data_IF_574576946993
#
_entry.id   IF_574576946993
#
_cell.length_a   1.000
_cell.length_b   1.000
_cell.length_c   1.000
_cell.angle_alpha   90.00
_cell.angle_beta   90.00
_cell.angle_gamma   90.00
#
_symmetry.space_group_name_H-M   'P 1'
#
loop_
_entity.id
_entity.type
_entity.pdbx_description
1 polymer ?
#
# COMPACT_ATOMS: atom_id res chain seq x y z
N UNK A 1 -19.19 33.06 16.11
CA UNK A 1 -17.55 33.32 16.78
C UNK A 1 -16.92 31.71 15.74
N UNK A 2 -15.92 32.29 15.52
CA UNK A 2 -14.74 31.33 14.47
C UNK A 2 -14.59 30.69 15.80
N UNK A 3 -14.71 29.75 15.75
CA UNK A 3 -13.61 28.20 16.66
C UNK A 3 -12.33 28.58 16.41
N UNK A 4 -11.84 28.59 17.79
CA UNK A 4 -10.15 27.90 17.58
C UNK A 4 -9.18 27.83 16.61
N UNK A 5 -10.40 26.35 16.27
CA UNK A 5 -9.76 25.32 15.33
C UNK A 5 -10.03 25.63 14.08
N UNK A 6 -10.91 26.57 13.52
CA UNK A 6 -10.55 27.21 12.04
C UNK A 6 -9.54 28.46 11.90
N UNK A 7 -9.65 28.93 13.29
CA UNK A 7 -8.35 29.88 13.27
C UNK A 7 -6.96 29.12 13.40
N UNK A 8 -6.93 28.27 13.53
CA UNK A 8 -5.92 27.33 13.02
C UNK A 8 -5.26 27.00 12.24
N UNK A 9 -6.68 26.57 11.70
CA UNK A 9 -6.90 25.52 10.06
C UNK A 9 -6.36 27.02 9.53
N UNK A 10 -6.41 28.50 9.67
CA UNK A 10 -6.28 29.27 8.42
C UNK A 10 -4.85 29.96 8.72
N UNK A 11 -3.80 29.43 10.01
CA UNK A 11 -2.38 30.33 10.26
C UNK A 11 -1.77 28.72 9.82
N UNK A 12 -2.08 27.59 9.86
CA UNK A 12 -1.07 26.56 9.70
C UNK A 12 -1.21 26.47 8.10
N UNK A 13 0.17 25.99 8.10
CA UNK A 13 -0.18 25.82 6.02
C UNK A 13 -0.31 24.21 6.04
N UNK A 14 -1.10 24.30 4.42
CA UNK A 14 -1.19 23.10 4.36
C UNK A 14 -2.57 22.39 5.24
N UNK A 15 -2.73 22.88 6.24
CA UNK A 15 -3.74 22.46 7.41
C UNK A 15 -4.69 21.51 6.38
N UNK A 16 -5.87 22.50 6.14
CA UNK A 16 -7.28 21.98 5.60
C UNK A 16 -6.66 21.05 4.52
N UNK A 17 -5.70 20.74 4.07
CA UNK A 17 -5.35 19.73 2.80
C UNK A 17 -5.18 18.06 4.00
N UNK A 18 -4.31 18.69 4.72
CA UNK A 18 -3.83 17.38 5.63
C UNK A 18 -5.48 17.19 6.57
N UNK A 19 -5.90 18.05 6.73
CA UNK A 19 -7.07 17.12 7.17
C UNK A 19 -8.22 16.24 6.20
N UNK A 20 -8.33 17.03 5.18
CA UNK A 20 -9.32 16.19 4.00
C UNK A 20 -8.41 14.70 3.60
N UNK A 21 -7.22 14.63 3.83
CA UNK A 21 -6.42 13.34 3.60
C UNK A 21 -6.11 12.75 4.58
N UNK A 22 -6.27 13.00 5.56
CA UNK A 22 -6.39 12.01 7.05
C UNK A 22 -7.62 11.45 7.03
N UNK A 23 -8.64 12.35 6.42
CA UNK A 23 -10.01 11.99 6.56
C UNK A 23 -10.55 10.65 5.51
N UNK A 24 -9.18 10.45 4.51
CA UNK A 24 -9.54 9.44 3.22
C UNK A 24 -8.39 8.41 3.88
N UNK A 25 -7.73 8.35 5.06
CA UNK A 25 -6.60 7.33 5.31
C UNK A 25 -6.72 6.98 6.79
N UNK A 26 -6.87 5.37 6.75
CA UNK A 26 -7.10 4.73 7.89
C UNK A 26 -5.83 4.51 8.86
N UNK A 27 -5.18 5.98 8.50
CA UNK A 27 -3.67 5.79 9.18
C UNK A 27 -3.13 7.27 9.61
N UNK A 28 -2.95 7.09 10.89
CA UNK A 28 -1.94 8.48 11.43
C UNK A 28 -1.01 9.04 10.59
N UNK A 29 -1.45 9.82 9.50
CA UNK A 29 -0.05 10.14 8.60
C UNK A 29 0.59 11.63 9.82
N UNK A 30 1.69 12.12 9.91
CA UNK A 30 1.92 12.30 10.55
C UNK A 30 1.98 13.97 9.68
N UNK A 31 1.48 15.18 10.28
CA UNK A 31 0.90 16.63 9.57
C UNK A 31 2.95 17.21 9.26
N UNK A 32 3.77 16.65 9.57
CA UNK A 32 4.86 17.04 8.96
C UNK A 32 5.79 16.16 7.79
N UNK A 33 4.81 14.82 7.88
CA UNK A 33 5.45 14.11 6.65
C UNK A 33 4.52 14.70 5.10
N UNK A 34 3.26 14.94 5.82
CA UNK A 34 2.47 15.76 4.81
C UNK A 34 3.12 17.08 3.91
N UNK A 35 3.39 17.95 5.44
CA UNK A 35 3.95 19.04 4.69
C UNK A 35 5.28 18.83 3.99
N UNK A 36 5.86 18.01 4.59
CA UNK A 36 7.49 17.61 3.78
C UNK A 36 7.32 17.28 2.23
N UNK A 37 5.86 16.79 1.78
CA UNK A 37 5.87 15.95 0.97
C UNK A 37 4.96 17.53 -0.10
N UNK A 38 4.66 18.25 0.47
CA UNK A 38 4.28 19.45 -0.24
C UNK A 38 5.10 19.94 -0.51
N UNK A 39 5.94 20.11 0.54
CA UNK A 39 7.53 21.43 -0.14
C UNK A 39 8.32 20.23 -1.34
N UNK A 40 8.73 19.27 -0.64
CA UNK A 40 9.70 18.45 -1.09
C UNK A 40 9.31 17.44 -2.99
N UNK A 41 7.77 17.00 -2.55
CA UNK A 41 7.23 16.49 -3.61
C UNK A 41 8.16 14.90 -3.61
N UNK A 42 8.34 14.82 -2.30
CA UNK A 42 8.89 12.90 -1.56
C UNK A 42 8.59 13.01 -0.26
N UNK A 43 7.88 11.76 -0.22
CA UNK A 43 7.67 11.44 1.21
C UNK A 43 8.71 10.23 2.13
N UNK A 44 9.45 10.11 1.33
CA UNK A 44 10.69 9.21 1.88
C UNK A 44 12.22 9.11 0.93
N UNK A 45 12.89 8.71 1.23
CA UNK A 45 14.44 8.88 0.46
C UNK A 45 14.43 8.00 -1.16
N UNK A 46 13.68 8.19 -2.31
CA UNK A 46 13.79 7.69 -2.82
C UNK A 46 12.03 8.15 -4.29
N UNK A 47 11.80 8.97 -3.61
CA UNK A 47 10.66 9.60 -4.22
C UNK A 47 9.36 9.59 -4.44
N UNK A 48 8.85 8.70 -3.59
CA UNK A 48 7.34 8.17 -3.27
C UNK A 48 6.59 9.12 -2.90
N UNK A 49 4.92 8.67 -3.12
CA UNK A 49 3.82 9.45 -3.78
C UNK A 49 2.93 9.11 -1.95
N UNK A 50 3.18 7.78 -1.14
CA UNK A 50 2.34 7.06 -0.29
C UNK A 50 3.16 7.46 0.87
N UNK A 51 2.47 7.39 1.94
CA UNK A 51 2.53 7.63 3.20
C UNK A 51 3.80 6.46 3.40
N UNK A 52 4.65 6.39 4.48
CA UNK A 52 5.75 5.58 4.53
C UNK A 52 6.23 5.78 6.08
N UNK A 53 5.69 4.59 6.87
CA UNK A 53 5.83 4.55 8.25
C UNK A 53 7.65 4.09 8.50
N UNK A 54 8.25 5.39 9.46
CA UNK A 54 9.52 5.09 9.41
C UNK A 54 10.20 4.17 9.88
N UNK A 55 9.70 3.09 9.77
CA UNK A 55 10.66 1.17 10.37
C UNK A 55 10.21 0.62 9.16
N UNK A 56 9.32 1.41 8.07
CA UNK A 56 9.33 0.30 6.96
C UNK A 56 10.43 0.52 6.26
N UNK A 57 10.95 -0.56 5.40
CA UNK A 57 12.14 -0.59 4.43
C UNK A 57 11.09 -0.57 2.87
N UNK A 58 11.50 0.20 1.86
CA UNK A 58 11.28 -0.29 0.57
C UNK A 58 12.44 0.03 -0.41
N UNK A 59 12.75 -1.06 -0.90
CA UNK A 59 13.42 -0.96 -2.18
C UNK A 59 12.89 -0.75 -3.29
N UNK A 60 13.23 0.11 -4.51
CA UNK A 60 12.84 0.46 -5.43
C UNK A 60 11.63 0.82 -5.43
N UNK A 61 11.38 2.00 -4.68
CA UNK A 61 10.07 2.85 -4.29
C UNK A 61 8.91 2.66 -6.14
N UNK A 62 9.74 3.10 -6.89
CA UNK A 62 9.27 3.93 -8.56
C UNK A 62 8.60 2.80 -8.95
N UNK A 63 8.95 1.42 -8.81
CA UNK A 63 8.03 -0.04 -8.49
C UNK A 63 7.11 -0.74 -8.34
N UNK A 64 6.81 0.72 -7.77
CA UNK A 64 5.93 0.37 -6.85
C UNK A 64 4.30 0.91 -6.84
N UNK A 65 3.20 0.71 -6.98
CA UNK A 65 2.09 1.47 -7.92
C UNK A 65 1.26 1.15 -6.38
N UNK A 66 0.71 1.77 -5.74
CA UNK A 66 -0.26 2.21 -4.76
C UNK A 66 -1.18 2.39 -4.83
N UNK A 67 -3.02 1.99 -5.08
CA UNK A 67 -4.29 2.29 -5.38
C UNK A 67 -4.51 3.69 -4.75
N UNK A 68 -5.56 4.19 -4.96
CA UNK A 68 -6.66 4.83 -3.79
C UNK A 68 -6.76 4.40 -2.46
N UNK A 69 -6.36 5.14 -1.76
CA UNK A 69 -6.36 4.75 -0.19
C UNK A 69 -5.98 3.38 0.38
N UNK A 70 -5.28 2.80 -0.62
CA UNK A 70 -4.28 1.88 0.11
C UNK A 70 -3.26 1.94 1.08
N UNK A 71 -3.03 1.40 1.99
CA UNK A 71 -2.00 1.64 3.19
C UNK A 71 -1.70 0.50 3.09
N UNK A 72 -0.07 0.58 2.87
CA UNK A 72 0.26 -0.57 2.21
C UNK A 72 2.61 -0.56 3.14
N UNK A 73 2.73 0.57 2.97
CA UNK A 73 3.66 1.08 4.09
C UNK A 73 3.65 1.19 5.87
N UNK A 74 3.25 -0.11 6.34
CA UNK A 74 2.60 -0.10 7.89
C UNK A 74 4.30 -0.41 8.47
N UNK A 75 4.32 0.11 10.07
CA UNK A 75 5.28 -0.78 11.28
C UNK A 75 5.92 -1.82 10.11
N UNK A 76 7.10 -1.85 10.34
CA UNK A 76 8.05 -3.12 10.02
C UNK A 76 7.63 -3.54 8.51
N UNK A 77 7.11 -3.41 7.75
CA UNK A 77 6.75 -3.58 6.61
C UNK A 77 7.84 -3.66 5.56
N UNK A 78 8.36 -4.53 4.75
CA UNK A 78 9.38 -4.60 4.14
C UNK A 78 8.97 -5.25 2.37
N UNK A 79 9.23 -3.69 1.98
CA UNK A 79 8.71 -3.94 0.27
C UNK A 79 9.85 -3.71 -0.68
N UNK A 80 10.03 -4.59 -1.19
CA UNK A 80 10.80 -5.44 -2.10
C UNK A 80 10.31 -5.20 -3.39
N UNK A 81 10.58 -3.86 -4.28
CA UNK A 81 10.37 -3.44 -6.01
C UNK A 81 11.48 -3.35 -6.55
N UNK A 82 12.56 -5.07 -6.57
CA UNK A 82 13.68 -5.68 -7.52
C UNK A 82 12.46 -5.53 -8.84
N UNK A 83 11.41 -6.44 -8.63
CA UNK A 83 9.84 -6.51 -10.10
C UNK A 83 9.19 -5.48 -9.35
N UNK A 84 8.21 -5.44 -10.04
CA UNK A 84 7.07 -4.82 -9.87
C UNK A 84 5.77 -5.06 -8.93
N UNK A 85 5.46 -3.84 -8.26
CA UNK A 85 4.33 -4.56 -6.99
C UNK A 85 2.92 -3.76 -7.45
N UNK A 86 2.51 -4.32 -7.51
CA UNK A 86 1.04 -3.60 -7.86
C UNK A 86 0.08 -3.74 -6.57
N UNK A 87 -0.41 -2.75 -5.83
CA UNK A 87 -1.43 -2.38 -4.85
C UNK A 87 -2.80 -2.09 -5.44
N UNK A 88 -3.41 -2.78 -5.57
CA UNK A 88 -5.03 -2.10 -5.99
C UNK A 88 -5.67 -1.09 -4.99
N UNK A 89 -6.79 -0.79 -5.40
CA UNK A 89 -7.27 0.23 -4.54
C UNK A 89 -8.13 -0.24 -2.75
N UNK A 90 -7.88 0.34 -1.92
CA UNK A 90 -8.41 0.12 -0.92
C UNK A 90 -7.70 -1.17 -0.15
N UNK A 91 -6.40 -1.43 -0.52
CA UNK A 91 -5.34 -2.32 0.00
C UNK A 91 -5.09 -1.84 1.06
N UNK A 92 -5.03 -2.27 2.41
CA UNK A 92 -4.16 -2.78 3.10
C UNK A 92 -3.34 -3.67 3.98
N UNK A 93 -2.76 -3.25 4.46
CA UNK A 93 -1.16 -4.59 5.46
C UNK A 93 -1.21 -4.00 6.51
N UNK A 94 -1.17 -4.98 7.43
CA UNK A 94 -1.11 -4.99 8.84
C UNK A 94 0.55 -4.99 8.90
N UNK A 95 0.98 -4.55 10.04
CA UNK A 95 2.38 -4.28 10.35
C UNK A 95 3.32 -5.89 10.30
N UNK A 96 4.49 -5.67 9.76
CA UNK A 96 5.56 -6.79 9.37
C UNK A 96 5.30 -7.26 8.27
N UNK A 97 4.46 -6.85 7.42
CA UNK A 97 4.31 -7.37 6.40
C UNK A 97 5.67 -7.65 5.10
N UNK A 98 5.52 -9.12 4.85
CA UNK A 98 7.03 -8.47 3.67
C UNK A 98 5.94 -9.12 2.31
N UNK A 99 6.98 -8.08 1.09
CA UNK A 99 6.27 -8.21 0.03
C UNK A 99 7.28 -8.19 -0.89
N UNK A 100 7.90 -9.67 -1.55
CA UNK A 100 9.44 -9.94 -2.17
C UNK A 100 9.29 -9.93 -3.67
N UNK A 101 9.45 -9.38 -4.15
CA UNK A 101 9.19 -9.24 -5.68
C UNK A 101 10.14 -10.21 -6.31
N UNK A 102 11.58 -10.72 -5.62
CA UNK A 102 12.48 -11.26 -6.17
C UNK A 102 12.69 -12.11 -5.24
N UNK A 103 13.85 -13.22 -5.66
CA UNK A 103 14.18 -14.30 -5.06
C UNK A 103 15.73 -14.22 -5.26
N UNK A 104 16.50 -14.97 -4.78
CA UNK A 104 18.35 -15.06 -5.20
C UNK A 104 17.51 -16.93 -5.96
N UNK A 105 18.85 -16.69 -7.35
CA UNK A 105 19.07 -18.30 -7.86
C UNK A 105 19.71 -19.20 -6.63
N UNK A 106 18.59 -20.41 -7.17
CA UNK A 106 19.21 -21.82 -5.57
C UNK A 106 20.45 -21.98 -5.78
N UNK A 107 21.30 -22.11 -7.26
CA UNK A 107 22.45 -22.77 -7.27
C UNK A 107 23.54 -21.06 -7.71
N UNK A 108 22.96 -20.25 -8.06
CA UNK A 108 24.00 -18.90 -7.86
C UNK A 108 23.56 -17.07 -7.15
N UNK A 109 23.43 -17.98 -6.10
CA UNK A 109 23.09 -16.77 -5.48
C UNK A 109 23.12 -15.65 -5.86
N UNK A 110 24.13 -14.94 -6.93
CA UNK A 110 24.39 -13.67 -7.28
C UNK A 110 23.18 -12.94 -8.51
N UNK A 111 22.69 -14.04 -8.50
CA UNK A 111 21.68 -13.90 -9.60
C UNK A 111 20.18 -13.71 -9.05
N UNK A 112 19.23 -13.05 -9.65
CA UNK A 112 17.96 -12.96 -8.99
C UNK A 112 16.86 -13.49 -10.00
N UNK A 113 16.16 -13.87 -9.56
CA UNK A 113 15.08 -14.10 -10.27
C UNK A 113 13.83 -13.16 -9.68
N UNK A 114 13.25 -12.27 -10.66
CA UNK A 114 12.49 -11.24 -10.46
C UNK A 114 11.32 -11.62 -11.44
N UNK A 115 10.19 -10.95 -10.77
CA UNK A 115 8.66 -11.58 -11.16
C UNK A 115 7.02 -10.78 -10.57
N UNK A 116 6.83 -9.84 -11.10
CA UNK A 116 5.76 -8.91 -10.39
C UNK A 116 5.08 -9.43 -9.71
N UNK A 117 4.58 -8.83 -8.41
CA UNK A 117 3.05 -8.97 -7.69
C UNK A 117 1.90 -8.34 -7.55
N UNK A 118 0.81 -8.52 -7.84
CA UNK A 118 -0.53 -8.11 -7.83
C UNK A 118 -1.11 -8.39 -6.73
N UNK A 119 -1.43 -7.41 -6.21
CA UNK A 119 -2.44 -7.48 -4.84
C UNK A 119 -3.74 -6.61 -5.12
N UNK A 120 -5.07 -7.19 -5.32
CA UNK A 120 -6.40 -7.00 -6.08
C UNK A 120 -6.76 -5.64 -5.05
N UNK A 121 -7.96 -5.13 -5.38
CA UNK A 121 -8.68 -4.60 -4.35
C UNK A 121 -9.57 -4.94 -3.23
N UNK A 122 -9.27 -3.75 -2.39
CA UNK A 122 -10.07 -4.34 -0.93
C UNK A 122 -9.66 -5.53 -0.24
N UNK A 123 -7.90 -5.80 -0.82
CA UNK A 123 -7.38 -7.14 -0.14
C UNK A 123 -6.92 -6.74 1.25
N UNK A 124 -6.76 -7.49 2.36
CA UNK A 124 -6.43 -7.13 3.57
C UNK A 124 -5.38 -8.35 4.00
N UNK A 125 -4.22 -8.09 3.52
CA UNK A 125 -3.03 -8.79 4.01
C UNK A 125 -2.52 -8.57 5.86
N UNK A 126 -2.58 -9.62 6.33
CA UNK A 126 -2.87 -9.96 8.00
C UNK A 126 -0.97 -9.75 8.31
N UNK A 127 -0.70 -9.46 9.98
CA UNK A 127 0.46 -8.71 10.37
C UNK A 127 1.23 -10.28 10.22
N UNK A 128 3.30 -9.73 10.36
CA UNK A 128 3.76 -11.07 9.67
C UNK A 128 3.57 -12.03 8.80
N UNK A 129 2.50 -11.20 7.52
CA UNK A 129 2.36 -12.91 6.50
C UNK A 129 3.64 -12.14 5.51
N UNK A 130 3.93 -12.80 4.44
CA UNK A 130 5.01 -12.85 3.53
C UNK A 130 4.08 -13.44 2.49
N UNK A 131 4.33 -12.51 1.13
CA UNK A 131 3.87 -12.82 0.03
C UNK A 131 5.23 -12.65 -1.34
N UNK A 132 5.28 -13.79 -1.76
CA UNK A 132 6.49 -14.13 -2.38
C UNK A 132 6.22 -13.20 -4.26
N UNK A 133 7.38 -13.49 -4.49
CA UNK A 133 7.87 -12.85 -6.13
C UNK A 133 6.76 -13.97 -7.31
N UNK A 134 6.41 -13.59 -8.04
CA UNK A 134 5.46 -14.10 -9.15
C UNK A 134 3.46 -14.00 -8.29
N UNK A 135 3.50 -13.70 -7.57
CA UNK A 135 1.99 -13.95 -7.27
C UNK A 135 1.33 -12.51 -7.12
N UNK A 136 -0.10 -13.05 -7.32
CA UNK A 136 -1.31 -12.48 -7.93
C UNK A 136 -2.46 -12.85 -7.13
N UNK A 137 -2.86 -11.77 -6.27
CA UNK A 137 -3.73 -12.09 -5.20
C UNK A 137 -4.92 -11.30 -6.15
N UNK A 138 -6.13 -12.20 -6.53
CA UNK A 138 -7.68 -10.95 -6.98
C UNK A 138 -8.23 -10.33 -5.48
N UNK A 139 -9.02 -9.90 -6.06
CA UNK A 139 -9.48 -8.48 -5.21
C UNK A 139 -10.63 -9.22 -4.01
N UNK A 140 -10.65 -8.80 -2.76
CA UNK A 140 -11.02 -9.37 -1.36
C UNK A 140 -10.24 -10.25 -1.31
N UNK A 141 -9.04 -10.49 -1.40
CA UNK A 141 -8.20 -12.01 -0.73
C UNK A 141 -7.84 -10.99 0.51
N UNK A 142 -7.92 -11.69 1.71
CA UNK A 142 -7.56 -12.17 2.99
C UNK A 142 -6.50 -12.61 2.82
N UNK A 143 -5.31 -12.32 3.68
CA UNK A 143 -4.44 -13.21 4.21
C UNK A 143 -4.31 -13.22 5.44
N UNK A 144 -4.23 -14.43 6.27
CA UNK A 144 -4.76 -13.86 7.54
C UNK A 144 -2.91 -13.82 7.77
N UNK A 145 -3.12 -13.78 9.55
CA UNK A 145 -1.76 -13.68 9.85
C UNK A 145 -0.62 -14.33 10.06
N UNK A 146 0.78 -14.36 9.64
CA UNK A 146 1.80 -15.15 9.93
C UNK A 146 2.11 -15.96 8.80
N UNK A 147 0.75 -16.30 7.89
CA UNK A 147 0.65 -16.48 6.52
C UNK A 147 1.64 -16.09 5.39
N UNK A 148 2.09 -17.80 4.54
CA UNK A 148 3.79 -17.40 3.60
C UNK A 148 2.65 -17.66 2.46
N UNK A 149 2.38 -16.63 1.57
CA UNK A 149 1.64 -17.17 0.08
C UNK A 149 2.80 -17.27 -1.07
N UNK A 150 3.01 -18.45 -1.17
CA UNK A 150 3.87 -18.68 -2.75
C UNK A 150 2.86 -18.62 -3.70
N UNK A 151 2.08 -18.86 -3.99
CA UNK A 151 0.73 -18.88 -5.36
C UNK A 151 0.04 -18.27 -5.57
N UNK A 152 -0.38 -17.80 -6.59
CA UNK A 152 -1.75 -17.04 -6.78
C UNK A 152 -3.19 -17.66 -6.43
N UNK A 153 -3.53 -16.39 -6.25
CA UNK A 153 -5.13 -16.73 -6.21
C UNK A 153 -5.99 -15.90 -6.87
N UNK A 154 -5.80 -15.84 -8.57
CA UNK A 154 -6.51 -14.75 -8.98
C UNK A 154 -7.68 -14.16 -8.96
N UNK A 155 -8.73 -15.12 -8.82
CA UNK A 155 -10.19 -15.44 -8.29
C UNK A 155 -10.82 -14.58 -7.35
N UNK A 156 -9.68 -14.18 -5.95
CA UNK A 156 -9.75 -13.44 -4.80
C UNK A 156 -11.12 -13.92 -4.14
N UNK A 157 -11.48 -13.07 -3.64
CA UNK A 157 -12.72 -13.16 -3.00
C UNK A 157 -12.32 -14.61 -1.53
N UNK A 158 -11.33 -14.43 -0.92
CA UNK A 158 -11.32 -16.10 -0.58
C UNK A 158 -10.56 -15.66 0.90
N UNK A 159 -10.00 -16.33 1.90
CA UNK A 159 -9.36 -16.33 3.01
C UNK A 159 -7.68 -17.04 3.00
N UNK A 160 -7.10 -16.82 3.10
CA UNK A 160 -5.95 -17.36 2.37
C UNK A 160 -5.10 -17.57 4.23
N UNK A 161 -4.42 -19.10 5.00
CA UNK A 161 -3.80 -19.10 5.76
C UNK A 161 -2.67 -19.95 5.70
N UNK A 162 -1.64 -20.33 6.35
CA UNK A 162 -0.84 -21.57 6.80
C UNK A 162 0.41 -21.34 6.22
N UNK A 163 1.01 -21.76 6.26
CA UNK A 163 2.88 -21.86 5.73
C UNK A 163 2.69 -23.34 4.72
N UNK A 164 3.01 -23.43 3.71
CA UNK A 164 2.72 -22.56 2.77
C UNK A 164 0.66 -21.93 2.67
N UNK A 165 0.72 -20.91 2.64
CA UNK A 165 -1.10 -20.53 2.52
C UNK A 165 -1.63 -21.29 1.39
N UNK A 166 -2.84 -21.98 2.11
CA UNK A 166 -4.21 -22.11 1.13
C UNK A 166 -5.32 -21.94 1.73
N UNK A 167 -6.61 -21.65 0.49
CA UNK A 167 -7.97 -21.45 1.05
C UNK A 167 -8.05 -21.92 2.56
N UNK A 168 -8.70 -21.43 2.82
CA UNK A 168 -9.57 -21.99 4.45
C UNK A 168 -10.72 -21.63 4.09
N UNK A 169 -11.27 -20.13 3.55
CA UNK A 169 -12.67 -20.08 3.77
C UNK A 169 -13.01 -19.15 1.67
N UNK A 170 -13.63 -19.49 1.38
CA UNK A 170 -14.11 -18.59 0.22
C UNK A 170 -15.46 -17.37 1.00
N UNK A 171 -15.24 -16.11 0.29
CA UNK A 171 -16.44 -15.75 0.54
C UNK A 171 -17.37 -14.96 -0.36
N UNK A 172 -18.58 -15.14 -0.01
CA UNK A 172 -19.59 -14.55 -0.76
C UNK A 172 -19.53 -13.17 -1.55
N UNK A 173 -19.41 -13.44 -2.67
CA UNK A 173 -18.94 -12.24 -3.63
C UNK A 173 -20.39 -10.72 -3.44
N UNK A 174 -21.86 -11.31 -3.23
CA UNK A 174 -22.90 -10.98 -2.90
C UNK A 174 -23.42 -10.31 -1.68
N UNK A 175 -22.61 -10.92 -1.04
CA UNK A 175 -22.42 -9.93 0.86
C UNK A 175 -21.46 -8.88 0.81
N UNK A 176 -20.09 -8.70 -0.36
CA UNK A 176 -19.36 -7.90 -0.67
C UNK A 176 -19.96 -5.95 -0.42
N UNK A 177 -19.84 -5.61 0.87
CA UNK A 177 -20.26 -3.87 0.86
C UNK A 177 -18.91 -3.44 0.59
N UNK A 178 -18.74 -2.79 -0.81
CA UNK A 178 -17.86 -1.92 -1.46
C UNK A 178 -18.05 -0.56 -0.62
N UNK A 179 -17.18 -0.21 -0.08
CA UNK A 179 -17.03 1.31 0.98
C UNK A 179 -15.88 2.15 -0.32
N UNK A 180 -16.60 4.13 0.03
CA UNK A 180 -15.53 4.96 -0.86
C UNK A 180 -15.22 6.00 0.49
N UNK A 181 -14.11 6.27 0.68
CA UNK A 181 -14.16 7.52 1.59
C UNK A 181 -14.66 8.79 0.52
N UNK A 182 -15.07 10.07 1.59
CA UNK A 182 -15.56 11.09 0.66
C UNK A 182 -14.32 11.46 0.23
N UNK A 183 -13.15 11.39 0.38
CA UNK A 183 -11.70 12.09 -0.50
C UNK A 183 -11.24 10.93 -0.57
N UNK A 184 -10.83 10.85 -1.97
CA UNK A 184 -9.98 9.79 -3.25
C UNK A 184 -8.72 10.36 -3.06
N UNK A 185 -7.71 9.49 -2.57
CA UNK A 185 -6.11 10.11 -2.77
C UNK A 185 -5.30 8.54 -3.03
N UNK A 186 -4.44 8.88 -4.25
CA UNK A 186 -3.23 8.31 -4.53
C UNK A 186 -2.11 8.61 -3.41
N UNK A 187 -1.70 7.86 -2.16
CA UNK A 187 -0.95 8.29 -1.17
C UNK A 187 -1.19 10.09 -0.90
N UNK A 188 -0.89 10.69 -1.14
CA UNK A 188 -0.99 12.46 -0.65
C UNK A 188 -1.48 13.18 -1.70
N UNK A 189 -1.48 12.29 -3.65
CA UNK A 189 -1.77 13.39 -4.07
C UNK A 189 -3.87 12.64 -4.73
N UNK A 190 -4.42 13.64 -4.54
CA UNK A 190 -5.50 13.54 -4.75
C UNK A 190 -5.78 12.88 -6.28
N UNK A 191 -6.99 12.15 -6.30
CA UNK A 191 -7.33 11.35 -7.39
C UNK A 191 -6.77 11.93 -8.63
N UNK A 192 -7.90 13.38 -8.40
CA UNK A 192 -8.06 14.04 -10.32
C UNK A 192 -6.40 14.30 -10.43
N UNK A 193 -5.73 14.30 -9.83
CA UNK A 193 -4.77 15.30 -10.31
C UNK A 193 -3.17 14.24 -10.22
N UNK A 194 -3.36 12.80 -9.70
CA UNK A 194 -2.90 11.40 -10.43
C UNK A 194 -2.05 11.34 -11.53
N UNK A 195 -3.09 11.25 -12.59
CA UNK A 195 -2.74 10.82 -13.79
C UNK A 195 -1.57 11.91 -14.14
N UNK A 196 -1.89 12.84 -14.09
CA UNK A 196 -0.86 14.53 -14.72
C UNK A 196 0.69 14.35 -14.13
N UNK A 197 0.49 13.73 -13.00
CA UNK A 197 1.91 13.66 -12.50
C UNK A 197 2.31 12.33 -12.29
N UNK A 198 2.06 11.42 -12.15
CA UNK A 198 2.19 10.07 -12.27
C UNK A 198 3.75 9.79 -12.43
N UNK A 199 4.33 10.08 -13.68
CA UNK A 199 5.18 9.65 -14.28
C UNK A 199 6.20 10.37 -13.44
N UNK A 200 6.02 10.86 -12.49
CA UNK A 200 7.39 11.52 -11.79
C UNK A 200 7.83 10.57 -10.73
N UNK A 201 6.74 9.75 -10.63
CA UNK A 201 6.69 9.06 -8.95
C UNK A 201 6.65 7.21 -8.80
N UNK A 202 6.20 7.13 -10.29
CA UNK A 202 6.63 5.52 -10.69
C UNK A 202 7.01 5.43 -12.52
N UNK A 203 7.51 4.33 -12.62
CA UNK A 203 8.10 3.48 -13.84
C UNK A 203 6.99 2.74 -14.67
N UNK A 204 5.80 2.26 -13.79
CA UNK A 204 4.99 1.59 -14.07
C UNK A 204 3.55 1.43 -14.16
#
# INVERSE_FOLDING_TARGET
MISIKEIIKSIIPFYRSYEKSLRSSIHNQSYFNYVRFRLTRSCASGGGYFPVHSTCTIANMRKIYVGINATVARPGCYLQGAGTIHFGDYVQLGPNVGILSANHDLYDQRKYNVAPIVIGDYSWIGMNSIVTAGVTLGPRTIVAAGAVVTKSFPDGYCVLAGVPAKVIKYLDKDKFVPWHYENEYYGYIPKEKFASVRKRYIDV
#
